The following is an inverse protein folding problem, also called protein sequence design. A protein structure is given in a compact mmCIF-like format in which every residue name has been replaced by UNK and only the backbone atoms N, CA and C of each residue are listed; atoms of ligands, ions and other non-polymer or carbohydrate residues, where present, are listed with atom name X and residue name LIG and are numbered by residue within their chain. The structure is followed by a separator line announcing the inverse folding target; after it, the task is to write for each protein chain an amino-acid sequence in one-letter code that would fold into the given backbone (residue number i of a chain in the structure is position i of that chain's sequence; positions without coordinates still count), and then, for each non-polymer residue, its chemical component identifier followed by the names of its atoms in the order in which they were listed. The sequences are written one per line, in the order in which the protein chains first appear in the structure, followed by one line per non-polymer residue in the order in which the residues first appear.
data_IF_682026337850
#
_entry.id   IF_682026337850
#
_cell.length_a   1.000
_cell.length_b   1.000
_cell.length_c   1.000
_cell.angle_alpha   90.00
_cell.angle_beta   90.00
_cell.angle_gamma   90.00
#
_symmetry.space_group_name_H-M   'P 1'
#
loop_
_entity.id
_entity.type
_entity.pdbx_description
1 polymer ?
#
# COMPACT_ATOMS: atom_id res chain seq x y z
N UNK A 1 -10.72 31.78 34.82
CA UNK A 1 -10.28 30.38 35.06
C UNK A 1 -10.72 29.84 34.68
N UNK A 2 -11.39 28.49 34.34
CA UNK A 2 -12.32 27.49 35.01
C UNK A 2 -10.69 26.67 36.28
N UNK A 3 -11.94 26.73 37.40
CA UNK A 3 -11.17 26.30 38.77
C UNK A 3 -12.00 24.92 38.65
N UNK A 4 -10.89 24.41 37.90
CA UNK A 4 -11.67 22.41 38.19
C UNK A 4 -10.28 22.10 39.50
N UNK A 5 -11.11 21.42 40.26
CA UNK A 5 -10.47 20.45 41.71
C UNK A 5 -10.25 19.10 41.73
N UNK A 6 -9.81 18.71 42.29
CA UNK A 6 -9.43 17.07 41.87
C UNK A 6 -10.33 16.85 42.91
N UNK A 7 -10.58 15.22 42.64
CA UNK A 7 -11.96 14.30 43.00
C UNK A 7 -13.28 14.98 42.20
N UNK A 8 -12.96 16.01 41.66
CA UNK A 8 -14.50 16.47 41.20
C UNK A 8 -15.41 15.45 40.06
N UNK A 9 -16.09 15.49 40.23
CA UNK A 9 -17.51 13.91 39.72
C UNK A 9 -18.22 15.05 38.81
N UNK A 10 -18.13 14.74 37.29
CA UNK A 10 -19.51 15.04 36.03
C UNK A 10 -19.77 13.82 36.55
N UNK A 11 -21.31 14.02 36.19
CA UNK A 11 -22.31 13.18 36.00
C UNK A 11 -22.12 12.50 34.80
N UNK A 12 -22.04 13.38 33.82
CA UNK A 12 -21.94 12.90 32.17
C UNK A 12 -21.08 14.13 31.45
N UNK A 13 -20.90 14.04 30.01
CA UNK A 13 -20.25 14.33 29.29
C UNK A 13 -21.02 16.14 29.41
N UNK A 14 -22.70 15.71 29.11
CA UNK A 14 -23.29 17.17 28.97
C UNK A 14 -22.80 18.16 30.79
N UNK A 15 -22.77 17.78 31.61
CA UNK A 15 -22.77 18.58 32.70
C UNK A 15 -20.88 19.02 32.99
N UNK A 16 -19.99 18.10 32.31
CA UNK A 16 -18.55 18.70 31.42
C UNK A 16 -18.47 19.85 30.51
N UNK A 17 -19.25 19.36 29.88
CA UNK A 17 -19.34 20.76 28.28
C UNK A 17 -20.28 22.03 29.46
N UNK A 18 -20.88 22.10 29.93
CA UNK A 18 -21.56 22.73 30.76
C UNK A 18 -20.70 23.68 31.78
N UNK A 19 -19.85 23.10 32.16
CA UNK A 19 -18.84 23.43 33.20
C UNK A 19 -17.95 24.51 32.69
N UNK A 20 -17.13 23.58 31.28
CA UNK A 20 -16.32 24.38 30.54
C UNK A 20 -17.10 25.27 29.48
N UNK A 21 -17.83 25.15 29.56
CA UNK A 21 -18.84 26.09 28.64
C UNK A 21 -18.86 25.86 26.87
N UNK A 22 -18.57 24.68 26.46
CA UNK A 22 -18.63 24.56 25.37
C UNK A 22 -19.54 23.52 24.69
N UNK A 23 -20.65 23.92 23.56
CA UNK A 23 -21.54 22.87 23.46
C UNK A 23 -21.21 21.77 23.18
N UNK A 24 -22.30 20.89 23.71
CA UNK A 24 -22.16 19.72 22.94
C UNK A 24 -22.06 18.75 22.19
N UNK A 25 -21.19 18.20 21.75
CA UNK A 25 -20.86 18.09 20.34
C UNK A 25 -21.02 16.25 20.34
N UNK A 26 -20.60 14.91 18.89
CA UNK A 26 -20.73 14.38 18.72
C UNK A 26 -19.38 14.28 17.47
N UNK A 27 -18.89 12.15 18.00
CA UNK A 27 -17.56 12.03 17.17
C UNK A 27 -16.69 12.36 17.52
N UNK A 28 -16.07 13.01 16.74
CA UNK A 28 -14.83 13.67 16.44
C UNK A 28 -14.55 14.82 17.31
N UNK A 29 -15.73 15.79 17.55
CA UNK A 29 -15.65 17.02 18.07
C UNK A 29 -15.77 16.86 19.60
N UNK A 30 -16.54 15.87 19.95
CA UNK A 30 -16.29 15.54 21.46
C UNK A 30 -14.87 15.12 21.61
N UNK A 31 -14.37 14.17 20.95
CA UNK A 31 -12.88 13.84 21.27
C UNK A 31 -12.23 14.79 21.59
N UNK A 32 -12.13 15.85 20.53
CA UNK A 32 -11.32 16.90 20.51
C UNK A 32 -11.76 17.70 21.94
N UNK A 33 -12.45 17.74 22.56
CA UNK A 33 -13.24 18.55 23.54
C UNK A 33 -11.99 17.75 25.32
N UNK A 34 -12.66 16.47 24.79
CA UNK A 34 -12.23 15.13 25.83
C UNK A 34 -10.43 15.61 25.68
N UNK A 35 -9.62 15.73 25.08
CA UNK A 35 -8.84 16.03 24.28
C UNK A 35 -8.32 17.21 24.83
N UNK A 36 -9.08 18.36 25.48
CA UNK A 36 -8.60 19.42 26.12
C UNK A 36 -8.91 19.11 27.51
N UNK A 37 -10.18 18.36 28.18
CA UNK A 37 -9.91 18.28 29.50
C UNK A 37 -8.52 17.33 29.66
N UNK A 38 -7.90 16.86 28.72
CA UNK A 38 -6.93 15.84 29.26
C UNK A 38 -5.41 16.68 29.25
N UNK A 39 -5.73 17.79 28.65
CA UNK A 39 -4.72 19.80 28.82
C UNK A 39 -4.73 19.72 30.15
N UNK A 40 -6.03 20.26 30.99
CA UNK A 40 -5.87 20.79 32.21
C UNK A 40 -5.79 19.24 33.43
N UNK A 41 -6.67 18.12 33.60
CA UNK A 41 -6.48 16.81 34.21
C UNK A 41 -5.75 15.91 33.41
N UNK A 42 -5.67 14.69 34.86
CA UNK A 42 -5.87 13.31 34.26
C UNK A 42 -7.02 13.25 35.10
N UNK A 43 -7.81 12.18 33.97
CA UNK A 43 -9.39 11.90 34.12
C UNK A 43 -9.57 10.36 34.01
N UNK A 44 -10.25 9.89 34.53
CA UNK A 44 -11.30 8.37 34.21
C UNK A 44 -12.73 8.60 34.02
N UNK A 45 -13.00 7.20 33.45
CA UNK A 45 -14.62 7.22 33.20
C UNK A 45 -15.04 6.11 33.84
N UNK A 46 -15.32 5.95 35.03
CA UNK A 46 -16.72 5.23 36.05
C UNK A 46 -18.63 5.26 35.23
N UNK A 47 -18.57 4.22 34.15
CA UNK A 47 -19.70 4.16 33.57
C UNK A 47 -19.71 5.60 32.39
N UNK A 48 -20.95 6.38 32.81
CA UNK A 48 -21.21 7.67 32.40
C UNK A 48 -20.38 8.90 33.22
N UNK A 49 -19.97 8.84 34.42
CA UNK A 49 -19.17 10.02 34.80
C UNK A 49 -17.87 10.05 34.41
N UNK A 50 -17.37 11.32 34.41
CA UNK A 50 -16.02 11.54 34.31
C UNK A 50 -15.47 12.05 35.76
N UNK A 51 -14.29 11.46 36.05
CA UNK A 51 -13.97 11.74 37.46
C UNK A 51 -12.24 12.20 37.50
N UNK A 52 -12.16 13.52 37.77
CA UNK A 52 -11.41 14.10 37.73
C UNK A 52 -9.78 13.45 38.80
N UNK A 53 -8.73 13.16 38.68
CA UNK A 53 -8.00 12.61 39.65
C UNK A 53 -6.81 13.20 39.84
N UNK A 54 -6.54 14.30 39.51
CA UNK A 54 -5.20 15.34 39.51
C UNK A 54 -5.76 16.61 38.33
N UNK A 55 -5.18 17.85 39.53
CA UNK A 55 -5.56 19.19 38.12
C UNK A 55 -4.16 19.31 37.92
N UNK A 56 -3.86 19.38 36.87
CA UNK A 56 -2.36 20.09 36.33
C UNK A 56 -1.94 21.78 36.97
N UNK A 57 -1.28 22.21 37.95
CA UNK A 57 -0.72 23.13 37.73
C UNK A 57 -0.24 24.48 36.85
N UNK A 58 0.29 23.99 35.74
CA UNK A 58 0.19 24.47 34.32
C UNK A 58 -0.81 23.21 33.01
N UNK A 59 -1.27 23.89 32.28
CA UNK A 59 -1.94 23.22 31.20
C UNK A 59 -0.94 22.42 30.41
N UNK A 60 -1.11 21.36 29.97
CA UNK A 60 -0.24 20.66 29.08
C UNK A 60 -0.04 21.57 27.97
N UNK A 61 0.80 21.42 27.24
CA UNK A 61 0.67 21.79 25.71
C UNK A 61 0.36 20.46 24.77
N UNK A 62 -0.93 21.11 24.37
CA UNK A 62 -1.29 20.10 23.38
C UNK A 62 -0.16 19.81 22.37
N UNK A 63 -0.10 18.37 22.11
CA UNK A 63 1.05 17.87 21.12
C UNK A 63 0.09 17.65 19.68
N UNK A 64 -0.09 19.04 19.37
CA UNK A 64 -0.51 18.98 17.67
C UNK A 64 0.15 18.27 17.12
N UNK A 65 -0.07 17.25 16.69
CA UNK A 65 0.73 16.29 15.19
C UNK A 65 0.28 16.79 13.87
N UNK A 66 -0.22 17.80 14.27
CA UNK A 66 -0.40 18.65 12.46
C UNK A 66 0.65 19.48 12.29
N UNK A 67 1.69 19.87 13.57
CA UNK A 67 3.09 20.78 13.29
C UNK A 67 3.91 20.47 12.43
N UNK A 68 4.10 18.90 12.11
CA UNK A 68 5.10 17.89 11.48
C UNK A 68 5.16 18.31 9.51
N UNK A 69 4.63 19.69 9.08
CA UNK A 69 3.99 20.03 8.00
C UNK A 69 3.89 21.58 7.74
N UNK A 70 4.71 22.33 7.83
CA UNK A 70 4.52 23.85 7.10
C UNK A 70 3.33 24.31 6.90
N UNK A 71 2.26 24.18 8.15
CA UNK A 71 1.24 24.89 8.05
C UNK A 71 0.21 24.00 7.36
N UNK A 72 0.22 22.79 6.26
CA UNK A 72 -1.19 22.51 5.77
C UNK A 72 -1.87 21.62 5.90
N UNK A 73 -2.04 20.83 7.37
CA UNK A 73 -3.01 19.97 7.96
C UNK A 73 -3.47 19.05 7.12
N UNK A 74 -3.02 18.16 6.36
CA UNK A 74 -3.84 16.90 5.93
C UNK A 74 -2.38 15.58 6.05
N UNK A 75 -2.90 14.57 6.50
CA UNK A 75 -2.59 13.31 6.79
C UNK A 75 -2.22 12.55 6.31
N UNK A 76 -0.45 12.82 6.20
CA UNK A 76 0.33 11.77 5.74
C UNK A 76 1.37 11.65 5.23
N UNK A 77 2.40 11.36 6.36
CA UNK A 77 3.99 11.59 6.08
C UNK A 77 4.67 10.50 5.28
N UNK A 78 4.09 9.97 4.56
CA UNK A 78 4.10 9.10 3.62
C UNK A 78 3.93 9.37 2.04
N UNK A 79 2.69 10.22 2.02
CA UNK A 79 2.86 10.98 0.81
C UNK A 79 3.46 11.84 0.10
N UNK A 80 4.00 12.98 1.17
CA UNK A 80 5.32 13.63 0.58
C UNK A 80 6.64 12.85 0.55
N UNK A 81 7.22 12.11 1.50
CA UNK A 81 8.50 11.07 1.11
C UNK A 81 8.34 10.31 -0.47
N UNK A 82 7.05 9.56 -0.29
CA UNK A 82 7.16 8.86 -1.56
C UNK A 82 6.64 9.77 -3.23
N UNK A 83 6.34 10.88 -2.98
CA UNK A 83 5.98 11.65 -4.07
C UNK A 83 7.83 11.99 -3.91
N UNK A 84 8.27 12.61 -3.48
CA UNK A 84 10.22 13.55 -3.62
C UNK A 84 10.52 12.32 -4.39
N UNK A 85 10.81 10.57 -3.84
CA UNK A 85 11.08 9.39 -4.36
C UNK A 85 10.34 9.61 -5.74
N UNK A 86 9.29 9.72 -6.21
CA UNK A 86 8.52 9.68 -7.17
C UNK A 86 8.83 11.03 -8.17
N UNK A 87 8.59 11.61 -8.13
CA UNK A 87 9.24 13.00 -8.46
C UNK A 87 10.78 12.59 -9.05
N UNK A 88 11.60 11.97 -8.33
CA UNK A 88 13.05 12.33 -8.33
C UNK A 88 13.32 10.97 -9.46
N UNK A 89 12.73 9.96 -9.24
CA UNK A 89 12.27 8.79 -10.04
C UNK A 89 12.53 9.84 -11.47
N UNK A 90 11.42 10.45 -11.67
CA UNK A 90 11.02 10.86 -12.79
C UNK A 90 11.49 11.98 -13.43
N UNK A 91 11.88 12.25 -13.03
CA UNK A 91 13.43 13.48 -13.25
C UNK A 91 14.64 12.97 -13.72
N UNK A 92 14.94 11.87 -12.96
CA UNK A 92 15.89 11.29 -13.56
C UNK A 92 15.79 10.56 -14.90
N UNK A 93 14.22 9.99 -16.03
CA UNK A 93 14.32 9.49 -16.40
C UNK A 93 14.72 10.37 -17.97
N UNK A 94 15.67 9.39 -18.96
CA UNK A 94 16.09 9.79 -19.54
C UNK A 94 14.92 10.25 -20.61
N UNK A 95 13.87 9.87 -20.29
CA UNK A 95 12.61 10.21 -21.64
C UNK A 95 11.42 11.26 -21.11
N UNK A 96 10.42 11.05 -22.04
CA UNK A 96 9.32 12.42 -21.56
C UNK A 96 8.36 11.68 -20.99
N UNK A 97 8.55 10.03 -20.57
CA UNK A 97 7.47 9.20 -20.11
C UNK A 97 8.41 7.98 -19.37
N UNK A 98 7.55 7.71 -18.13
CA UNK A 98 8.35 6.26 -18.20
C UNK A 98 7.21 5.00 -18.26
N UNK A 99 6.97 3.92 -18.44
CA UNK A 99 6.69 2.66 -18.34
C UNK A 99 6.49 1.82 -17.22
N UNK A 100 5.54 1.62 -16.29
CA UNK A 100 5.90 0.76 -15.33
C UNK A 100 4.16 0.05 -14.91
N UNK A 101 4.45 -1.57 -14.33
CA UNK A 101 3.47 -1.42 -13.95
C UNK A 101 3.55 -0.91 -11.80
N UNK A 102 2.56 -1.26 -11.03
CA UNK A 102 2.04 -0.98 -10.11
C UNK A 102 3.28 -1.11 -9.40
N UNK A 103 4.05 -2.44 -8.85
CA UNK A 103 4.75 -3.20 -8.38
C UNK A 103 6.26 -2.92 -9.00
N UNK A 104 6.28 -2.62 -10.27
CA UNK A 104 7.56 -2.10 -10.67
C UNK A 104 8.18 -0.87 -10.35
N UNK A 105 6.91 0.23 -10.09
CA UNK A 105 6.97 1.57 -9.58
C UNK A 105 7.31 1.16 -7.96
N UNK A 106 7.00 0.74 -6.81
CA UNK A 106 6.95 0.14 -6.01
C UNK A 106 8.27 -0.02 -5.68
N UNK A 107 9.06 -1.02 -6.64
CA UNK A 107 11.06 -1.36 -6.80
C UNK A 107 11.43 -0.13 -7.04
N UNK A 108 11.09 0.30 -8.16
CA UNK A 108 12.20 1.62 -8.31
C UNK A 108 11.86 3.01 -7.26
N UNK A 109 10.88 2.89 -6.39
CA UNK A 109 10.95 4.26 -5.34
C UNK A 109 11.52 3.35 -3.99
N UNK A 110 12.11 2.22 -3.73
CA UNK A 110 12.06 1.41 -2.75
C UNK A 110 11.07 0.80 -1.65
N UNK A 111 9.66 0.88 -2.22
CA UNK A 111 9.09 0.76 -1.27
C UNK A 111 9.04 -0.85 -1.00
N UNK A 112 9.46 -1.87 -1.88
CA UNK A 112 9.44 -3.27 -1.50
C UNK A 112 11.23 -3.19 -2.46
N UNK A 113 11.67 -4.96 -2.04
CA UNK A 113 13.28 -5.11 -2.66
C UNK A 113 12.91 -5.52 -3.94
N UNK A 114 13.98 -5.55 -4.34
CA UNK A 114 14.68 -6.65 -5.98
C UNK A 114 13.24 -8.14 -5.68
N UNK A 115 13.92 -8.24 -4.94
CA UNK A 115 13.58 -9.99 -4.56
C UNK A 115 11.71 -9.97 -4.71
N UNK A 116 11.05 -9.11 -4.26
CA UNK A 116 9.51 -9.09 -3.79
C UNK A 116 8.77 -9.58 -5.22
N UNK A 117 9.13 -9.57 -6.50
CA UNK A 117 8.37 -9.98 -7.12
C UNK A 117 8.45 -11.70 -7.85
N UNK A 118 10.17 -12.04 -7.71
CA UNK A 118 10.48 -13.46 -8.09
C UNK A 118 9.35 -14.15 -6.09
N UNK A 119 9.78 -13.81 -5.85
CA UNK A 119 9.20 -14.65 -4.41
C UNK A 119 7.34 -14.88 -4.42
N UNK A 120 6.93 -13.83 -5.04
CA UNK A 120 5.50 -13.86 -5.35
C UNK A 120 5.04 -15.03 -6.69
N UNK A 121 5.90 -15.23 -6.93
CA UNK A 121 6.17 -16.14 -8.12
C UNK A 121 6.45 -17.61 -8.09
N UNK A 122 7.95 -17.65 -7.52
CA UNK A 122 8.48 -19.08 -6.89
C UNK A 122 8.94 -18.68 -5.24
N UNK A 123 7.55 -19.11 -4.76
CA UNK A 123 7.62 -19.12 -3.35
C UNK A 123 8.23 -20.71 -2.66
N UNK A 124 8.52 -21.45 -3.43
CA UNK A 124 9.12 -22.76 -3.54
C UNK A 124 10.84 -22.35 -2.79
N UNK A 125 10.97 -21.08 -3.33
CA UNK A 125 12.65 -20.61 -3.05
C UNK A 125 12.77 -19.89 -1.97
N UNK A 126 11.60 -19.25 -1.11
CA UNK A 126 11.21 -17.72 -0.38
C UNK A 126 11.54 -18.96 0.50
N UNK A 127 10.69 -20.02 1.03
CA UNK A 127 9.87 -20.59 1.81
C UNK A 127 11.26 -21.69 1.99
N UNK A 128 12.19 -22.44 1.26
CA UNK A 128 13.37 -23.09 1.53
C UNK A 128 14.22 -22.16 2.44
N UNK A 129 14.48 -20.85 1.91
CA UNK A 129 15.35 -19.57 2.24
C UNK A 129 14.48 -19.42 3.74
N UNK A 130 13.36 -19.35 4.12
CA UNK A 130 12.90 -18.98 5.34
C UNK A 130 13.63 -20.66 6.48
N UNK A 131 12.97 -21.54 5.91
CA UNK A 131 12.96 -22.40 6.53
C UNK A 131 14.65 -22.80 6.94
N UNK A 132 16.15 -22.35 6.03
CA UNK A 132 17.17 -22.80 6.51
C UNK A 132 17.93 -21.57 7.27
N UNK A 133 17.52 -20.83 7.19
CA UNK A 133 17.51 -19.13 8.00
C UNK A 133 17.18 -19.13 9.26
N UNK A 134 16.13 -19.10 9.68
CA UNK A 134 15.09 -18.49 10.66
C UNK A 134 14.48 -20.09 11.57
N UNK A 135 14.54 -21.13 10.75
CA UNK A 135 14.05 -22.51 11.29
C UNK A 135 12.48 -22.47 11.78
N UNK A 136 11.88 -21.85 11.18
CA UNK A 136 10.15 -20.83 11.14
C UNK A 136 9.61 -21.62 9.72
N UNK A 137 8.90 -22.53 10.10
CA UNK A 137 7.82 -22.91 8.91
C UNK A 137 6.33 -22.18 8.55
N UNK A 138 6.71 -22.08 7.34
CA UNK A 138 6.05 -20.79 6.87
C UNK A 138 5.04 -21.67 5.98
N UNK A 139 3.88 -21.59 5.15
CA UNK A 139 2.93 -21.87 4.38
C UNK A 139 2.89 -20.96 3.63
N UNK A 140 2.33 -21.90 2.34
CA UNK A 140 2.55 -21.07 0.82
C UNK A 140 0.75 -20.19 1.06
N UNK A 141 -0.29 -20.35 1.99
CA UNK A 141 -0.99 -19.52 2.20
C UNK A 141 -0.93 -18.60 3.22
N UNK A 142 0.05 -18.82 4.23
CA UNK A 142 0.73 -17.33 4.66
C UNK A 142 1.48 -16.57 3.85
N UNK A 143 1.70 -16.39 2.77
CA UNK A 143 3.01 -15.95 1.98
C UNK A 143 1.56 -15.79 0.34
N UNK A 144 0.81 -16.28 0.34
CA UNK A 144 -0.20 -16.12 -0.16
C UNK A 144 -0.83 -14.89 0.25
N UNK A 145 -1.52 -14.67 1.57
CA UNK A 145 -2.61 -13.83 2.41
C UNK A 145 -1.68 -12.92 2.28
N UNK A 146 0.10 -13.07 2.74
CA UNK A 146 0.76 -11.81 3.11
C UNK A 146 0.58 -10.82 1.25
N UNK A 147 0.99 -11.07 0.31
CA UNK A 147 1.40 -10.65 -1.13
C UNK A 147 -0.49 -10.17 -1.06
N UNK A 148 -1.70 -10.52 -0.91
CA UNK A 148 -2.87 -10.05 -1.47
C UNK A 148 -3.00 -8.98 -0.19
N UNK A 149 -3.11 -9.14 0.85
CA UNK A 149 -2.85 -7.56 1.66
C UNK A 149 -1.96 -6.27 1.23
N UNK A 150 -0.80 -6.99 1.39
CA UNK A 150 0.52 -5.93 1.93
C UNK A 150 0.36 -5.68 -0.01
N UNK A 151 0.39 -6.40 -0.91
CA UNK A 151 0.36 -5.77 -1.92
C UNK A 151 -0.81 -4.51 -2.36
N UNK A 152 -2.07 -4.85 -1.61
CA UNK A 152 -3.05 -4.32 -2.22
C UNK A 152 -2.81 -2.86 -1.48
N UNK A 153 -2.58 -3.09 -0.36
CA UNK A 153 -2.16 -1.33 0.48
C UNK A 153 -1.19 -0.55 -0.21
N UNK A 154 0.41 -1.57 -0.58
CA UNK A 154 1.19 -0.52 -0.71
C UNK A 154 0.89 0.45 -2.32
N UNK A 155 0.09 -0.70 -2.82
CA UNK A 155 -0.17 -0.22 -4.51
C UNK A 155 -1.36 0.41 -4.12
N UNK A 156 -1.92 0.77 -3.49
CA UNK A 156 -3.25 1.66 -3.08
C UNK A 156 -2.13 3.09 -2.70
N UNK A 157 -1.29 2.93 -1.97
CA UNK A 157 -0.59 4.07 -1.85
C UNK A 157 0.15 4.72 -2.76
N UNK A 158 0.71 4.15 -3.92
CA UNK A 158 1.76 4.17 -4.41
C UNK A 158 0.66 4.87 -5.81
N UNK A 159 -0.49 4.49 -5.80
CA UNK A 159 -1.72 4.89 -7.34
C UNK A 159 -2.14 6.35 -6.46
N UNK A 160 -2.31 6.65 -5.45
CA UNK A 160 -2.38 7.80 -4.44
C UNK A 160 -1.80 8.71 -4.36
N UNK A 161 -0.27 8.61 -4.60
CA UNK A 161 0.62 9.72 -4.93
C UNK A 161 0.54 10.15 -6.57
N UNK A 162 0.46 9.45 -7.05
CA UNK A 162 0.27 9.39 -8.80
C UNK A 162 -0.54 10.38 -9.20
N UNK A 163 -2.34 9.56 -8.65
CA UNK A 163 -3.64 10.29 -8.78
C UNK A 163 -2.90 11.52 -8.24
N UNK A 164 -2.62 12.04 -7.03
CA UNK A 164 -2.10 13.74 -6.72
C UNK A 164 -1.03 14.29 -7.18
N UNK A 165 -0.24 13.56 -8.47
CA UNK A 165 0.98 14.52 -9.21
C UNK A 165 0.49 14.68 -10.33
N UNK A 166 -0.90 13.86 -10.66
CA UNK A 166 -1.44 13.76 -11.93
C UNK A 166 -2.44 15.46 -11.95
N UNK A 167 -3.24 15.39 -10.32
CA UNK A 167 -4.04 16.96 -9.89
C UNK A 167 -2.98 17.81 -10.15
N UNK A 168 -1.85 18.06 -9.77
CA UNK A 168 -0.41 18.85 -9.68
C UNK A 168 -0.04 19.24 -11.60
N UNK A 169 -0.76 18.34 -12.06
CA UNK A 169 -0.18 18.66 -13.71
C UNK A 169 1.12 18.23 -13.63
N UNK A 170 2.20 17.33 -12.92
CA UNK A 170 3.50 17.41 -12.82
C UNK A 170 3.40 15.96 -13.46
N UNK A 171 2.36 15.11 -13.47
CA UNK A 171 2.47 13.53 -14.57
C UNK A 171 1.12 13.73 -15.29
N UNK A 172 0.87 12.96 -16.69
CA UNK A 172 -0.35 13.12 -16.74
C UNK A 172 -0.04 10.94 -16.66
N UNK A 173 -1.41 10.39 -16.24
CA UNK A 173 -1.47 8.87 -16.76
C UNK A 173 -2.26 8.01 -17.68
N UNK A 174 -1.85 7.16 -18.46
CA UNK A 174 -2.25 6.56 -19.26
C UNK A 174 -2.23 4.93 -18.79
N UNK A 175 -3.43 4.49 -18.83
CA UNK A 175 -3.17 2.66 -18.50
C UNK A 175 -2.98 2.02 -20.45
N UNK A 176 -2.27 1.28 -20.19
CA UNK A 176 -1.87 0.36 -21.13
C UNK A 176 -1.76 -1.10 -21.13
N UNK A 177 -2.38 -1.52 -21.78
CA UNK A 177 -2.42 -3.51 -21.73
C UNK A 177 -1.55 -3.55 -22.91
N UNK A 178 -0.71 -4.36 -21.76
CA UNK A 178 0.26 -5.32 -22.41
C UNK A 178 0.14 -6.57 -22.68
N UNK A 179 1.09 -7.67 -23.41
CA UNK A 179 0.80 -8.85 -23.93
C UNK A 179 2.40 -9.37 -23.09
N UNK A 180 2.53 -9.98 -22.83
CA UNK A 180 3.28 -11.26 -22.38
C UNK A 180 3.49 -12.42 -23.82
N UNK A 181 4.39 -12.37 -24.67
CA UNK A 181 4.40 -13.53 -26.03
C UNK A 181 5.80 -14.25 -25.47
N UNK A 182 5.95 -15.38 -26.40
CA UNK A 182 6.82 -16.08 -26.63
C UNK A 182 7.21 -16.42 -28.22
N UNK A 183 8.58 -16.33 -28.46
CA UNK A 183 9.12 -17.07 -29.88
C UNK A 183 9.81 -18.35 -29.41
N UNK A 184 9.50 -19.57 -30.20
CA UNK A 184 10.13 -20.44 -30.36
C UNK A 184 12.00 -20.38 -31.21
N UNK A 185 12.47 -20.43 -30.28
CA UNK A 185 13.91 -20.25 -30.36
C UNK A 185 14.48 -21.50 -30.36
N UNK A 186 15.41 -21.97 -31.22
CA UNK A 186 16.37 -22.67 -31.60
C UNK A 186 17.74 -23.01 -30.56
N UNK A 187 18.01 -23.44 -29.81
CA UNK A 187 19.39 -23.13 -29.21
C UNK A 187 21.02 -23.69 -29.60
N UNK A 188 21.88 -23.46 -29.33
CA UNK A 188 23.07 -23.90 -29.74
C UNK A 188 23.17 -25.49 -30.07
N UNK A 189 22.33 -26.05 -29.01
CA UNK A 189 22.33 -27.98 -29.10
C UNK A 189 21.21 -28.46 -29.86
N UNK A 190 20.48 -27.61 -30.26
CA UNK A 190 19.33 -27.96 -31.61
C UNK A 190 18.00 -28.07 -30.61
N UNK A 191 18.46 -27.65 -28.96
CA UNK A 191 16.76 -27.87 -28.36
C UNK A 191 16.15 -26.36 -28.60
N UNK A 192 14.79 -26.46 -28.45
CA UNK A 192 13.86 -25.48 -28.49
C UNK A 192 13.29 -24.84 -27.45
N UNK A 193 13.27 -23.47 -27.34
CA UNK A 193 13.68 -22.66 -26.24
C UNK A 193 12.31 -21.55 -26.42
N UNK A 194 11.47 -21.04 -25.25
CA UNK A 194 10.52 -19.84 -25.58
C UNK A 194 11.55 -18.58 -24.75
N UNK A 195 11.55 -17.75 -25.72
CA UNK A 195 12.02 -16.16 -25.15
C UNK A 195 10.61 -15.75 -25.25
N UNK A 196 10.41 -14.70 -23.55
CA UNK A 196 9.58 -14.34 -23.83
C UNK A 196 9.90 -12.49 -23.89
N UNK A 197 8.98 -12.37 -24.38
CA UNK A 197 8.92 -10.64 -24.73
C UNK A 197 7.64 -9.93 -23.98
N UNK A 198 7.25 -8.92 -23.70
CA UNK A 198 6.20 -8.07 -23.58
C UNK A 198 6.42 -6.75 -24.35
N UNK A 199 4.97 -6.41 -25.34
CA UNK A 199 4.77 -5.65 -25.80
C UNK A 199 3.26 -5.07 -25.41
N UNK A 200 3.23 -3.55 -26.20
CA UNK A 200 1.78 -3.15 -25.89
C UNK A 200 0.81 -3.96 -26.81
N UNK A 201 -0.29 -4.09 -26.32
CA UNK A 201 -1.52 -5.02 -26.97
C UNK A 201 -2.27 -3.98 -28.02
N UNK A 202 -2.49 -5.06 -29.25
CA UNK A 202 -3.19 -3.78 -30.18
C UNK A 202 -4.92 -4.42 -29.62
N UNK A 203 -5.97 -3.15 -30.58
CA UNK A 203 -6.75 -3.28 -30.44
C UNK A 203 -7.24 -4.82 -30.65
N UNK A 204 -7.09 -5.28 -31.95
CA UNK A 204 -7.77 -6.61 -32.42
C UNK A 204 -7.22 -7.78 -31.21
N UNK A 205 -6.12 -7.36 -30.73
CA UNK A 205 -5.72 -8.35 -29.45
C UNK A 205 -6.68 -8.46 -27.99
N UNK A 206 -6.98 -7.06 -28.19
CA UNK A 206 -7.71 -6.89 -26.37
C UNK A 206 -9.20 -7.48 -26.93
N UNK A 207 -9.63 -6.95 -28.17
CA UNK A 207 -11.07 -7.77 -28.82
C UNK A 207 -11.16 -9.39 -28.38
N UNK A 208 -10.24 -10.02 -29.26
CA UNK A 208 -10.06 -11.19 -29.36
C UNK A 208 -9.40 -12.22 -27.61
N UNK A 209 -8.91 -11.58 -27.06
CA UNK A 209 -9.38 -11.70 -25.37
C UNK A 209 -9.87 -11.30 -24.52
N UNK A 210 -10.58 -10.70 -24.83
CA UNK A 210 -12.19 -10.42 -24.44
C UNK A 210 -12.96 -11.54 -24.67
N UNK A 211 -13.19 -11.80 -25.77
CA UNK A 211 -14.37 -12.83 -26.56
C UNK A 211 -13.80 -14.31 -26.01
N UNK A 212 -12.49 -14.92 -25.73
CA UNK A 212 -12.00 -15.77 -25.24
C UNK A 212 -11.94 -15.98 -23.79
N UNK A 213 -11.89 -15.03 -23.10
CA UNK A 213 -12.28 -14.63 -21.44
C UNK A 213 -13.43 -14.74 -21.62
N UNK A 214 -14.59 -14.37 -22.08
CA UNK A 214 -16.40 -14.23 -21.68
C UNK A 214 -17.04 -15.77 -22.03
N UNK A 215 -15.99 -16.71 -23.46
CA UNK A 215 -16.50 -17.69 -23.42
C UNK A 215 -16.04 -19.03 -22.44
N UNK A 216 -14.89 -18.71 -21.51
CA UNK A 216 -14.01 -19.81 -20.49
C UNK A 216 -15.24 -19.41 -19.28
N UNK A 217 -15.22 -17.94 -19.24
CA UNK A 217 -16.55 -17.48 -18.12
C UNK A 217 -17.61 -18.17 -18.25
N UNK A 218 -17.94 -18.65 -19.24
CA UNK A 218 -19.38 -18.69 -19.53
C UNK A 218 -19.76 -20.51 -19.46
N UNK A 219 -18.20 -20.82 -20.00
CA UNK A 219 -18.14 -22.72 -19.71
C UNK A 219 -18.08 -22.90 -18.24
N UNK A 220 -17.38 -21.85 -17.50
CA UNK A 220 -17.25 -22.24 -16.07
C UNK A 220 -18.03 -21.85 -15.06
N UNK A 221 -19.24 -21.49 -15.61
CA UNK A 221 -20.62 -20.87 -15.06
C UNK A 221 -20.62 -19.92 -14.35
N UNK A 222 -19.83 -18.93 -14.57
CA UNK A 222 -19.95 -17.70 -13.82
C UNK A 222 -20.49 -16.58 -14.77
N UNK A 223 -20.87 -15.28 -14.49
CA UNK A 223 -21.31 -14.50 -14.56
C UNK A 223 -20.22 -12.89 -14.38
N UNK A 224 -19.30 -12.88 -13.79
CA UNK A 224 -18.44 -12.11 -13.65
C UNK A 224 -16.58 -12.55 -12.67
N UNK A 225 -15.60 -11.70 -12.94
CA UNK A 225 -14.74 -11.90 -12.27
C UNK A 225 -15.09 -12.26 -10.58
N UNK A 226 -15.84 -11.60 -10.50
CA UNK A 226 -15.77 -11.54 -9.19
C UNK A 226 -16.44 -13.06 -8.25
N UNK A 227 -17.22 -13.47 -9.00
CA UNK A 227 -17.49 -15.23 -8.83
C UNK A 227 -17.07 -16.16 -9.30
N UNK A 228 -15.42 -15.77 -9.78
CA UNK A 228 -14.44 -16.96 -9.55
C UNK A 228 -13.75 -17.07 -8.97
N UNK A 229 -13.22 -15.48 -8.13
CA UNK A 229 -12.43 -15.41 -6.78
C UNK A 229 -13.59 -16.13 -5.90
N UNK A 230 -14.53 -15.93 -5.64
CA UNK A 230 -15.70 -16.57 -4.74
C UNK A 230 -15.90 -18.07 -4.64
N UNK A 231 -15.77 -18.51 -5.97
CA UNK A 231 -15.47 -20.04 -5.84
C UNK A 231 -13.87 -20.56 -6.02
N UNK A 232 -13.24 -19.56 -5.77
CA UNK A 232 -11.70 -20.56 -5.95
C UNK A 232 -11.36 -20.74 -7.12
N UNK A 233 -11.90 -20.18 -7.96
CA UNK A 233 -11.35 -20.84 -9.51
C UNK A 233 -10.77 -20.41 -10.53
N UNK A 234 -9.76 -19.15 -9.71
CA UNK A 234 -8.85 -18.53 -10.40
C UNK A 234 -8.03 -19.25 -10.78
N UNK A 235 -7.30 -19.80 -10.59
CA UNK A 235 -6.34 -20.97 -11.03
C UNK A 235 -6.50 -21.94 -11.91
N UNK A 236 -7.21 -22.62 -11.92
CA UNK A 236 -8.13 -23.01 -13.34
C UNK A 236 -8.66 -22.14 -14.39
N UNK A 237 -9.57 -20.79 -14.07
CA UNK A 237 -9.48 -20.22 -15.20
C UNK A 237 -8.43 -19.63 -16.10
N UNK A 238 -7.28 -19.06 -15.24
CA UNK A 238 -5.93 -18.64 -16.16
C UNK A 238 -5.20 -19.57 -16.21
N UNK A 239 -5.26 -20.27 -16.05
CA UNK A 239 -4.86 -21.80 -16.61
C UNK A 239 -5.18 -22.15 -17.95
N UNK A 240 -6.59 -22.58 -17.99
CA UNK A 240 -7.19 -22.65 -19.12
C UNK A 240 -6.94 -21.04 -20.17
N UNK A 241 -7.35 -20.34 -19.82
CA UNK A 241 -7.12 -19.08 -20.74
C UNK A 241 -5.73 -19.04 -20.94
N UNK A 242 -4.68 -19.22 -20.91
CA UNK A 242 -3.48 -19.32 -21.06
C UNK A 242 -3.27 -20.05 -22.18
N UNK A 243 -3.30 -21.68 -21.92
CA UNK A 243 -3.47 -22.57 -23.17
C UNK A 243 -4.26 -22.62 -23.97
N UNK A 244 -5.24 -21.85 -24.13
CA UNK A 244 -5.77 -21.11 -25.47
C UNK A 244 -5.02 -20.14 -26.05
N UNK A 245 -4.54 -19.15 -25.38
CA UNK A 245 -3.68 -17.90 -25.82
C UNK A 245 -2.77 -17.97 -26.74
N UNK A 246 -1.63 -19.07 -25.78
CA UNK A 246 -0.68 -20.12 -26.20
C UNK A 246 -0.93 -20.57 -27.22
N UNK A 247 -1.48 -21.40 -27.46
CA UNK A 247 -2.38 -22.58 -28.36
C UNK A 247 -2.11 -21.18 -30.09
N UNK A 248 -3.21 -20.24 -30.13
CA UNK A 248 -3.93 -19.51 -30.92
C UNK A 248 -3.60 -18.31 -31.20
N UNK A 249 -2.79 -18.02 -30.11
CA UNK A 249 -1.93 -16.35 -30.79
C UNK A 249 -0.43 -16.35 -30.18
N UNK A 250 0.53 -17.20 -29.54
CA UNK A 250 1.34 -17.28 -28.76
C UNK A 250 1.55 -16.05 -27.78
N UNK A 251 0.54 -15.96 -27.14
CA UNK A 251 0.25 -15.06 -26.17
C UNK A 251 -0.05 -16.13 -24.77
N UNK A 252 1.05 -15.59 -23.70
CA UNK A 252 1.12 -16.18 -22.55
C UNK A 252 0.14 -15.47 -21.47
N UNK A 253 0.40 -14.05 -21.49
CA UNK A 253 -0.68 -13.43 -20.71
C UNK A 253 -0.93 -12.17 -21.06
N UNK A 254 -1.88 -11.16 -20.17
CA UNK A 254 -2.03 -10.18 -21.07
C UNK A 254 -2.08 -9.14 -19.67
N UNK A 255 -1.28 -8.07 -18.99
CA UNK A 255 -1.30 -7.09 -18.24
C UNK A 255 -1.24 -5.84 -18.24
N UNK A 256 -1.99 -5.21 -16.17
CA UNK A 256 -2.36 -3.55 -17.08
C UNK A 256 -0.73 -3.11 -16.58
N UNK A 257 0.11 -2.13 -17.43
CA UNK A 257 0.88 -1.22 -17.52
C UNK A 257 0.56 0.15 -17.36
N UNK A 258 1.16 0.71 -16.92
CA UNK A 258 1.28 2.63 -16.56
C UNK A 258 2.28 3.29 -17.61
N UNK A 259 1.70 4.30 -18.72
CA UNK A 259 2.87 5.09 -19.09
C UNK A 259 2.42 6.26 -18.40
N UNK A 260 3.21 7.29 -17.74
CA UNK A 260 3.09 8.17 -17.03
C UNK A 260 4.31 9.30 -18.36
N UNK A 261 3.55 10.17 -18.41
CA UNK A 261 4.02 11.30 -19.28
C UNK A 261 4.88 12.57 -18.60
N UNK A 262 5.83 12.83 -18.33
CA UNK A 262 6.43 13.66 -17.66
C UNK A 262 6.38 15.15 -17.73
N UNK A 263 6.18 16.16 -16.76
CA UNK A 263 5.96 17.36 -17.24
C UNK A 263 7.19 18.02 -16.58
N UNK A 264 8.51 17.25 -17.04
CA UNK A 264 10.16 17.27 -16.73
C UNK A 264 10.39 19.19 -16.22
N UNK A 265 9.94 20.08 -16.31
CA UNK A 265 9.48 21.50 -16.40
C UNK A 265 9.34 21.51 -15.16
N UNK A 266 8.06 21.27 -14.90
CA UNK A 266 7.33 21.75 -13.40
C UNK A 266 7.64 20.49 -12.37
N UNK A 267 8.33 19.40 -12.85
CA UNK A 267 8.86 18.45 -11.92
C UNK A 267 10.23 19.05 -11.52
N UNK A 268 11.18 19.37 -12.58
CA UNK A 268 12.61 19.63 -12.13
C UNK A 268 11.89 21.22 -10.83
N UNK A 269 11.45 22.25 -11.47
CA UNK A 269 10.99 22.89 -10.27
C UNK A 269 10.90 22.86 -8.90
N UNK A 270 9.68 22.17 -8.65
CA UNK A 270 9.35 21.65 -7.43
C UNK A 270 10.01 20.56 -7.06
N UNK A 271 11.10 20.07 -7.46
CA UNK A 271 12.48 19.56 -7.06
C UNK A 271 13.44 20.45 -6.38
N UNK A 272 13.38 21.41 -7.43
CA UNK A 272 14.13 22.94 -7.06
C UNK A 272 14.06 23.13 -5.50
N UNK A 273 12.58 23.71 -5.11
CA UNK A 273 12.23 23.77 -4.34
C UNK A 273 12.12 23.44 -2.82
N UNK A 274 12.08 21.86 -3.18
CA UNK A 274 12.06 20.83 -2.07
C UNK A 274 13.42 20.75 -1.36
N UNK A 275 14.25 21.00 -2.47
CA UNK A 275 16.15 20.39 -2.33
C UNK A 275 16.24 21.91 -1.03
N UNK A 276 15.58 23.07 -1.25
CA UNK A 276 15.75 24.12 0.09
C UNK A 276 15.03 23.98 1.11
N UNK A 277 14.48 22.95 1.30
CA UNK A 277 13.75 22.83 2.80
C UNK A 277 14.05 21.25 2.76
N UNK A 278 14.50 20.49 2.06
CA UNK A 278 14.72 18.85 2.76
C UNK A 278 16.38 18.56 2.10
N UNK A 279 16.65 17.74 2.83
CA UNK A 279 18.06 16.91 2.38
C UNK A 279 17.39 15.40 1.58
N UNK A 280 17.86 15.46 0.53
CA UNK A 280 16.46 14.32 -0.46
C UNK A 280 17.34 13.18 -0.58
N UNK A 281 18.86 13.02 -0.08
CA UNK A 281 19.62 11.91 0.12
C UNK A 281 18.84 11.29 1.49
N UNK A 282 19.56 12.12 2.38
CA UNK A 282 18.99 11.90 3.74
C UNK A 282 17.62 10.94 3.77
N UNK A 283 16.78 11.52 3.49
CA UNK A 283 15.17 10.92 3.08
C UNK A 283 15.12 9.92 2.61
N UNK A 284 15.80 9.61 1.24
CA UNK A 284 15.90 8.11 0.30
C UNK A 284 16.23 7.36 1.46
N UNK A 285 17.07 7.49 2.15
CA UNK A 285 17.96 6.48 3.63
C UNK A 285 17.01 6.29 4.38
N UNK A 286 16.17 7.66 5.15
CA UNK A 286 15.34 7.32 6.25
C UNK A 286 14.30 6.79 5.49
N UNK A 287 13.66 6.72 4.42
CA UNK A 287 12.27 5.94 3.51
C UNK A 287 12.41 4.39 3.90
N UNK A 288 13.59 3.53 3.66
CA UNK A 288 13.84 2.58 3.41
C UNK A 288 13.51 2.05 5.04
N UNK A 289 14.15 2.68 6.34
CA UNK A 289 13.76 2.65 7.98
C UNK A 289 12.65 3.12 7.78
N UNK A 290 11.86 4.07 7.51
CA UNK A 290 10.34 4.22 7.96
C UNK A 290 9.59 3.34 7.59
N UNK A 291 9.57 2.98 6.14
CA UNK A 291 8.85 2.15 5.06
C UNK A 291 8.28 1.12 6.53
N UNK A 292 9.36 0.33 6.74
CA UNK A 292 9.68 -0.76 7.62
C UNK A 292 8.94 -0.79 9.51
N UNK A 293 9.07 0.50 9.22
CA UNK A 293 8.07 0.49 11.10
C UNK A 293 6.84 1.09 11.20
N UNK A 294 6.25 1.33 9.92
CA UNK A 294 4.77 1.47 9.48
C UNK A 294 4.43 0.11 9.00
N UNK A 295 5.06 -0.67 8.22
CA UNK A 295 4.54 -1.84 8.28
C UNK A 295 4.41 -2.81 9.44
N UNK A 296 5.50 -2.87 10.40
CA UNK A 296 5.35 -3.23 11.42
C UNK A 296 4.05 -3.26 12.32
N UNK A 297 4.56 -1.38 12.87
CA UNK A 297 3.58 -0.74 13.66
C UNK A 297 1.83 -0.49 13.18
N UNK A 298 1.66 -0.31 11.76
CA UNK A 298 0.41 0.04 11.51
C UNK A 298 -0.35 -0.56 10.25
N UNK A 299 0.32 -1.80 9.48
CA UNK A 299 0.00 -2.34 8.63
C UNK A 299 -0.36 -3.57 8.87
N UNK A 300 0.80 -4.18 9.81
CA UNK A 300 0.42 -5.81 10.30
C UNK A 300 -0.62 -5.89 11.23
N UNK A 301 -0.83 -4.92 12.03
CA UNK A 301 -2.16 -5.11 13.18
C UNK A 301 -3.27 -5.26 12.49
N UNK A 302 -3.47 -4.02 11.11
CA UNK A 302 -4.84 -4.35 9.96
C UNK A 302 -4.80 -5.63 9.27
N UNK A 303 -3.97 -6.15 9.07
CA UNK A 303 -3.62 -7.41 8.53
C UNK A 303 -4.24 -8.26 9.89
N UNK A 304 -3.28 -8.71 10.74
CA UNK A 304 -3.90 -9.64 11.81
C UNK A 304 -5.37 -9.44 12.18
N UNK A 305 -6.05 -7.92 12.22
CA UNK A 305 -7.37 -8.05 12.92
C UNK A 305 -7.80 -7.75 11.31
N UNK A 306 -7.63 -8.05 10.03
CA UNK A 306 -9.02 -8.32 9.33
C UNK A 306 -8.48 -10.41 9.00
N UNK A 307 -7.34 -10.88 9.67
CA UNK A 307 -7.24 -12.26 9.13
C UNK A 307 -7.40 -13.08 10.62
N UNK A 308 -7.55 -12.52 11.47
CA UNK A 308 -7.96 -13.09 12.78
C UNK A 308 -9.22 -13.07 13.10
N UNK A 309 -9.42 -14.10 11.88
CA UNK A 309 -11.07 -14.89 11.64
C UNK A 309 -10.48 -16.14 10.70
N UNK A 310 -9.37 -16.30 9.95
CA UNK A 310 -8.96 -17.02 9.20
C UNK A 310 -7.89 -18.51 9.83
N UNK A 311 -8.72 -19.35 10.23
CA UNK A 311 -7.97 -20.67 11.07
C UNK A 311 -6.67 -21.33 10.08
N UNK A 312 -5.39 -20.83 9.95
CA UNK A 312 -4.32 -20.98 9.10
C UNK A 312 -2.86 -20.60 9.99
N UNK A 313 -2.81 -19.31 10.95
CA UNK A 313 -1.67 -18.66 11.03
C UNK A 313 -1.40 -19.15 12.80
N UNK A 314 -0.03 -19.87 12.71
CA UNK A 314 0.58 -20.69 13.80
C UNK A 314 1.22 -19.14 14.59
N UNK A 315 1.79 -18.31 14.25
CA UNK A 315 1.91 -16.99 14.42
C UNK A 315 2.07 -15.89 13.61
N UNK A 316 0.47 -15.16 13.30
CA UNK A 316 0.73 -14.57 12.36
C UNK A 316 1.51 -13.08 12.46
N UNK A 317 1.71 -12.62 13.64
CA UNK A 317 2.53 -11.75 14.10
C UNK A 317 3.97 -12.04 13.65
N UNK A 318 4.52 -12.38 14.39
CA UNK A 318 6.26 -13.24 13.42
C UNK A 318 6.12 -13.62 12.08
N UNK A 319 5.30 -14.34 12.04
CA UNK A 319 5.11 -14.58 9.39
C UNK A 319 5.20 -13.14 9.73
N UNK A 320 4.06 -12.42 9.32
CA UNK A 320 4.25 -11.21 8.77
C UNK A 320 5.28 -9.99 9.68
N UNK A 321 5.94 -10.54 10.40
CA UNK A 321 7.16 -9.48 10.98
C UNK A 321 8.78 -10.03 9.93
N UNK A 322 8.89 -11.34 9.37
CA UNK A 322 9.72 -12.29 9.21
C UNK A 322 9.28 -11.98 7.35
N UNK A 323 8.27 -11.98 6.63
CA UNK A 323 8.19 -11.51 5.36
C UNK A 323 8.41 -9.77 4.94
N UNK A 324 8.25 -9.16 6.43
CA UNK A 324 8.45 -7.71 5.89
C UNK A 324 9.62 -7.21 5.98
N UNK A 325 10.42 -8.11 6.57
CA UNK A 325 12.21 -7.64 7.15
C UNK A 325 12.68 -8.77 5.26
N UNK A 326 12.32 -9.80 5.08
CA UNK A 326 12.88 -10.73 3.54
C UNK A 326 12.41 -9.37 2.54
N UNK A 327 11.33 -8.65 2.23
CA UNK A 327 10.70 -8.44 1.02
C UNK A 327 10.76 -6.83 0.87
N UNK A 328 10.37 -6.42 1.88
CA UNK A 328 10.48 -4.83 1.98
C UNK A 328 11.89 -4.08 2.86
N UNK A 329 12.64 -4.70 3.29
CA UNK A 329 13.76 -4.11 3.59
C UNK A 329 15.08 -5.07 3.03
N UNK A 330 15.49 -4.93 2.17
CA UNK A 330 16.71 -5.57 1.80
C UNK A 330 17.31 -4.38 0.59
#
# INVERSE_FOLDING_TARGET
MLNLREGQIFKNYKELCAFMGCEITNGNSKKKQMDTLSTMCAWHKEGNKIIVDEVYEKQLVKKDGRKNNFGTGKKSIYYKDFEIIMLKLFELSSTNYLDFTITQLMQMVGMVNKDYVKYKYSKVDLLDKLLTEEAIKITNDEVNTFYEVHQKLLSEGAKTCLKKLKQAYLVDLKEIRMLRMFELVSDEDGSIKRQYYDREATKEELELILVEKRKLLEKIGCNDIQQIYQRRLQVEFYRELRAILEEKYQISFDYTSYRAILNKEAISKEIEELQQIVNIEELILSINSKSYKKSVEDYNPKIIDRIGEFEGFKDLKQTTKLLSDKLILA
#
